data_IF_087598504362
#
_entry.id   IF_087598504362
#
_cell.length_a   1.000
_cell.length_b   1.000
_cell.length_c   1.000
_cell.angle_alpha   90.00
_cell.angle_beta   90.00
_cell.angle_gamma   90.00
#
_symmetry.space_group_name_H-M   'P 1'
#
loop_
_entity.id
_entity.type
_entity.pdbx_description
1 polymer ?
#
# COMPACT_ATOMS: atom_id res chain seq x y z
N UNK A 1 28.14 21.40 -28.85
CA UNK A 1 28.11 21.09 -30.00
C UNK A 1 29.30 20.86 -30.52
N UNK A 2 29.90 19.62 -30.91
CA UNK A 2 31.32 19.69 -31.44
C UNK A 2 31.22 18.99 -32.98
N UNK A 3 31.57 19.24 -33.96
CA UNK A 3 31.24 19.21 -35.38
C UNK A 3 32.65 18.63 -35.83
N UNK A 4 32.76 17.35 -35.96
CA UNK A 4 33.95 16.93 -36.86
C UNK A 4 33.66 17.17 -38.62
N UNK A 5 34.80 16.87 -38.90
CA UNK A 5 34.76 16.86 -40.27
C UNK A 5 35.01 15.72 -40.98
N UNK A 6 34.17 14.81 -41.62
CA UNK A 6 34.49 13.97 -42.45
C UNK A 6 34.47 14.19 -43.90
N UNK A 7 35.85 13.65 -44.26
CA UNK A 7 35.95 13.67 -45.93
C UNK A 7 36.61 12.54 -46.20
N UNK A 8 35.17 12.19 -47.01
CA UNK A 8 34.68 10.84 -47.59
C UNK A 8 35.67 11.99 -49.26
N UNK A 9 36.64 10.97 -49.37
CA UNK A 9 37.18 11.26 -50.94
C UNK A 9 36.51 10.20 -51.65
N UNK A 10 35.93 10.67 -52.81
CA UNK A 10 35.28 10.25 -53.89
C UNK A 10 36.05 10.16 -54.69
N UNK A 11 36.70 9.36 -55.94
CA UNK A 11 37.49 9.86 -56.91
C UNK A 11 36.20 9.84 -57.56
N UNK A 12 36.02 10.97 -58.79
CA UNK A 12 35.67 11.14 -60.23
C UNK A 12 34.00 11.53 -60.58
N UNK A 13 34.53 13.02 -60.80
CA UNK A 13 33.15 13.86 -61.73
C UNK A 13 32.35 14.31 -61.38
N UNK A 14 31.90 15.31 -60.55
CA UNK A 14 30.69 16.08 -61.18
C UNK A 14 29.67 16.03 -60.16
N UNK A 15 29.28 16.02 -58.76
CA UNK A 15 28.50 16.20 -57.92
C UNK A 15 28.70 17.12 -56.71
N UNK A 16 27.89 18.17 -56.67
CA UNK A 16 28.29 19.31 -55.30
C UNK A 16 28.29 18.86 -54.18
N UNK A 17 29.18 19.27 -52.90
CA UNK A 17 29.75 18.58 -51.93
C UNK A 17 28.25 19.16 -51.06
N UNK A 18 27.67 18.28 -50.94
CA UNK A 18 26.49 17.94 -50.08
C UNK A 18 27.07 18.08 -48.43
N UNK A 19 26.85 18.72 -47.56
CA UNK A 19 27.29 19.06 -46.46
C UNK A 19 26.17 18.36 -45.43
N UNK A 20 26.38 16.79 -44.98
CA UNK A 20 25.44 15.75 -44.21
C UNK A 20 25.94 16.36 -42.55
N UNK A 21 25.64 17.43 -41.89
CA UNK A 21 25.86 16.63 -40.61
C UNK A 21 25.12 16.11 -40.21
N UNK A 22 25.84 14.73 -39.85
CA UNK A 22 24.87 13.50 -38.54
C UNK A 22 25.18 13.87 -38.04
N UNK A 23 24.05 14.05 -37.14
CA UNK A 23 23.47 14.19 -35.87
C UNK A 23 23.87 12.65 -35.11
N UNK A 24 25.26 12.83 -34.28
CA UNK A 24 25.49 11.43 -33.29
C UNK A 24 24.47 11.62 -32.36
N UNK A 25 23.15 11.14 -32.22
CA UNK A 25 22.84 11.25 -30.64
C UNK A 25 23.52 10.46 -29.68
N UNK A 26 23.95 10.94 -28.93
CA UNK A 26 24.92 10.75 -27.40
C UNK A 26 24.02 9.61 -27.25
N UNK A 27 24.34 8.33 -27.66
CA UNK A 27 23.76 7.01 -27.17
C UNK A 27 24.19 6.60 -25.94
N UNK A 28 24.42 7.68 -24.89
CA UNK A 28 24.67 7.01 -23.43
C UNK A 28 24.48 8.07 -22.59
N UNK A 29 22.90 9.13 -22.79
CA UNK A 29 22.19 9.12 -21.56
C UNK A 29 21.38 8.12 -21.21
N UNK A 30 21.67 7.00 -20.05
CA UNK A 30 20.67 5.97 -19.54
C UNK A 30 19.66 6.90 -19.02
N UNK A 31 18.42 6.23 -20.00
CA UNK A 31 17.17 6.93 -20.17
C UNK A 31 16.35 6.26 -18.14
N UNK A 32 16.74 7.66 -17.63
CA UNK A 32 16.41 7.13 -16.10
C UNK A 32 14.50 7.85 -16.08
N UNK A 33 14.07 7.43 -17.43
CA UNK A 33 12.36 7.47 -17.59
C UNK A 33 12.09 6.11 -16.80
N UNK A 34 10.74 6.90 -15.95
CA UNK A 34 9.99 5.61 -15.41
C UNK A 34 8.88 5.57 -16.73
N UNK A 35 8.12 4.59 -16.43
CA UNK A 35 7.03 4.24 -17.74
C UNK A 35 5.77 4.27 -16.73
N UNK A 36 5.69 4.13 -15.17
CA UNK A 36 4.86 4.72 -14.32
C UNK A 36 4.53 4.43 -12.60
N UNK A 37 3.47 4.50 -12.23
CA UNK A 37 3.82 4.74 -10.33
C UNK A 37 3.28 3.27 -10.02
N UNK A 38 4.01 3.01 -9.11
CA UNK A 38 2.95 1.72 -8.22
C UNK A 38 2.96 2.27 -6.53
N UNK A 39 1.85 2.39 -6.43
CA UNK A 39 1.37 3.53 -4.96
C UNK A 39 1.37 1.78 -4.22
N UNK A 40 2.33 1.83 -3.39
CA UNK A 40 2.46 0.58 -2.41
C UNK A 40 1.77 0.79 -0.78
N UNK A 41 0.76 0.29 -0.79
CA UNK A 41 0.21 0.00 0.60
C UNK A 41 0.05 -0.75 1.52
N UNK A 42 0.89 -0.69 2.62
CA UNK A 42 0.81 -1.50 3.58
C UNK A 42 -0.48 -1.58 5.01
N UNK A 43 -0.77 -2.77 5.22
CA UNK A 43 -1.56 -3.14 6.24
C UNK A 43 -0.32 -3.09 7.51
N UNK A 44 -0.94 -2.02 8.70
CA UNK A 44 -0.29 -2.12 9.96
C UNK A 44 0.20 -3.19 10.69
N UNK A 45 -1.15 -3.84 10.97
CA UNK A 45 -1.53 -5.02 12.00
C UNK A 45 -0.43 -6.16 11.64
N UNK A 46 -0.34 -6.26 10.14
CA UNK A 46 0.41 -7.42 9.55
C UNK A 46 1.94 -7.38 9.25
N UNK A 47 2.37 -5.77 9.73
CA UNK A 47 3.63 -5.52 9.41
C UNK A 47 4.44 -5.63 11.00
N UNK A 48 3.62 -5.04 11.84
CA UNK A 48 3.13 -5.15 13.39
C UNK A 48 3.72 -6.42 14.12
N UNK A 49 3.86 -7.90 13.16
CA UNK A 49 3.50 -8.77 13.57
C UNK A 49 4.97 -9.48 13.38
N UNK A 50 6.02 -8.60 13.00
CA UNK A 50 7.10 -9.39 13.11
C UNK A 50 8.47 -8.60 13.29
N UNK A 51 7.20 -6.77 13.37
CA UNK A 51 8.16 -6.04 13.72
C UNK A 51 7.87 -5.08 14.91
N UNK A 52 8.69 -4.55 16.03
CA UNK A 52 8.47 -3.40 16.96
C UNK A 52 7.29 -2.14 16.24
N UNK A 53 6.75 -1.99 16.85
CA UNK A 53 5.36 -1.05 16.42
C UNK A 53 5.15 -0.07 17.60
N UNK A 54 4.66 1.20 17.07
CA UNK A 54 4.40 2.01 18.38
C UNK A 54 3.08 1.58 18.45
N UNK A 55 2.92 1.54 20.04
CA UNK A 55 1.68 1.52 20.46
C UNK A 55 0.17 1.77 19.93
N UNK A 56 -0.15 2.82 19.62
CA UNK A 56 -1.50 3.10 18.50
C UNK A 56 -1.21 2.31 17.33
N UNK A 57 -1.30 1.77 16.65
CA UNK A 57 -0.93 1.31 15.47
C UNK A 57 -2.73 1.48 14.10
N UNK A 58 -1.98 1.85 13.18
CA UNK A 58 -3.31 2.59 12.73
C UNK A 58 -4.26 1.45 12.01
N UNK A 59 -5.21 1.87 12.11
CA UNK A 59 -6.56 0.52 11.18
C UNK A 59 -7.27 0.77 10.10
N UNK A 60 -6.50 0.81 9.24
CA UNK A 60 -6.40 1.22 7.77
C UNK A 60 -4.85 1.10 7.20
N UNK A 61 -5.04 0.88 5.93
CA UNK A 61 -3.74 1.22 4.97
C UNK A 61 -2.77 2.64 4.89
N UNK A 62 -1.94 1.80 4.96
CA UNK A 62 -0.86 3.34 5.19
C UNK A 62 -0.04 3.16 4.33
N UNK A 63 0.23 4.35 3.55
CA UNK A 63 1.53 4.30 2.21
C UNK A 63 3.04 3.64 3.26
N UNK A 64 3.32 2.87 2.67
CA UNK A 64 4.82 2.36 2.53
C UNK A 64 5.37 3.07 1.68
N UNK A 65 5.21 3.28 0.49
CA UNK A 65 5.93 4.21 -0.73
C UNK A 65 5.04 4.46 -1.87
N UNK A 66 5.08 5.45 -2.97
CA UNK A 66 4.98 5.57 -4.33
C UNK A 66 6.07 5.44 -5.38
N UNK A 67 6.08 4.49 -5.91
CA UNK A 67 7.49 3.66 -6.49
C UNK A 67 7.60 3.91 -8.28
N UNK A 68 8.27 4.40 -8.52
CA UNK A 68 8.25 4.64 -10.25
C UNK A 68 8.67 3.22 -11.03
N UNK A 69 8.58 2.79 -11.61
CA UNK A 69 8.80 1.63 -12.40
C UNK A 69 8.99 1.92 -13.83
N UNK A 70 9.77 0.96 -14.29
CA UNK A 70 9.91 0.26 -15.66
C UNK A 70 8.74 -0.33 -16.13
N UNK A 71 8.64 -0.46 -18.09
CA UNK A 71 7.42 -1.11 -18.01
C UNK A 71 7.64 -2.25 -17.85
N UNK A 72 9.06 -3.04 -17.73
CA UNK A 72 9.05 -4.36 -17.56
C UNK A 72 8.94 -4.91 -15.35
N UNK A 73 8.81 -3.89 -15.14
CA UNK A 73 7.80 -3.89 -13.22
C UNK A 73 8.99 -3.48 -12.76
N UNK A 74 10.44 -3.62 -13.24
CA UNK A 74 11.76 -3.40 -12.48
C UNK A 74 11.68 -2.12 -11.50
N UNK A 75 11.80 -1.70 -10.00
CA UNK A 75 11.70 -0.89 -9.43
C UNK A 75 13.22 -0.10 -10.02
N UNK A 76 12.87 1.33 -10.30
CA UNK A 76 14.23 2.14 -10.05
C UNK A 76 14.43 2.98 -8.59
N UNK A 77 15.94 2.74 -8.20
CA UNK A 77 16.36 3.16 -7.55
C UNK A 77 17.54 3.88 -7.19
N UNK A 78 17.33 5.30 -6.67
CA UNK A 78 18.54 5.82 -6.24
C UNK A 78 19.08 6.46 -7.47
N UNK A 79 18.23 7.44 -7.94
CA UNK A 79 18.56 8.39 -9.44
C UNK A 79 18.92 9.44 -9.28
N UNK A 80 19.56 9.78 -10.02
CA UNK A 80 20.69 10.72 -9.96
C UNK A 80 19.75 12.10 -10.14
N UNK A 81 19.61 13.60 -9.18
CA UNK A 81 18.89 14.17 -8.59
C UNK A 81 19.63 15.71 -7.79
N UNK A 82 19.60 16.85 -8.41
CA UNK A 82 19.80 18.01 -7.63
C UNK A 82 18.49 18.46 -6.49
N UNK A 83 17.45 17.66 -6.64
CA UNK A 83 15.76 17.82 -5.95
C UNK A 83 16.43 17.48 -4.66
N UNK A 84 15.59 17.85 -3.59
CA UNK A 84 15.80 17.08 -1.98
C UNK A 84 14.50 17.62 -1.28
N UNK A 85 14.42 16.92 -0.54
CA UNK A 85 12.98 16.95 0.39
C UNK A 85 13.51 17.61 1.41
N UNK A 86 13.03 18.65 1.05
CA UNK A 86 13.20 20.08 2.51
C UNK A 86 12.30 19.98 3.79
N UNK A 87 12.92 20.15 4.96
CA UNK A 87 11.61 20.19 6.35
C UNK A 87 10.74 21.00 5.93
N UNK A 88 10.69 22.23 5.02
CA UNK A 88 9.48 23.22 4.67
C UNK A 88 8.21 22.50 3.70
N UNK A 89 8.71 21.26 3.09
CA UNK A 89 8.13 20.39 2.28
C UNK A 89 7.39 19.17 3.45
N UNK A 90 8.51 18.95 4.35
CA UNK A 90 7.51 18.08 5.27
C UNK A 90 6.58 18.64 6.18
N UNK A 91 6.73 19.73 6.37
CA UNK A 91 6.44 20.52 7.59
C UNK A 91 4.85 20.79 6.76
N UNK A 92 4.37 21.30 5.80
CA UNK A 92 3.81 21.48 5.31
C UNK A 92 2.47 20.38 4.62
N UNK A 93 3.27 19.50 4.58
CA UNK A 93 2.22 17.93 4.93
C UNK A 93 2.14 17.63 6.26
N UNK A 94 2.33 17.99 7.28
CA UNK A 94 2.62 16.97 8.60
C UNK A 94 1.58 16.27 8.61
N UNK A 95 0.44 16.96 9.51
CA UNK A 95 -0.72 16.03 9.18
C UNK A 95 -1.13 15.09 8.17
N UNK A 96 -1.45 14.90 7.00
CA UNK A 96 -1.32 14.30 6.08
C UNK A 96 -0.44 12.81 6.48
N UNK A 97 1.06 13.40 6.33
CA UNK A 97 1.96 12.60 6.33
C UNK A 97 1.85 11.11 7.79
N UNK A 98 1.66 11.71 8.57
CA UNK A 98 1.13 11.21 10.35
C UNK A 98 -0.01 10.36 10.15
N UNK A 99 -1.19 10.75 8.90
CA UNK A 99 -2.40 9.92 9.38
C UNK A 99 -1.93 8.62 8.15
N UNK A 100 -0.93 8.89 6.72
CA UNK A 100 -1.51 8.60 5.38
C UNK A 100 -0.38 7.44 5.26
N UNK A 101 1.40 8.09 5.37
CA UNK A 101 2.31 7.75 5.48
C UNK A 101 2.86 7.59 6.95
N UNK A 102 2.48 6.76 8.09
CA UNK A 102 3.29 7.03 9.19
C UNK A 102 4.54 6.25 9.15
N UNK A 103 5.13 6.76 9.93
CA UNK A 103 6.28 5.85 10.54
C UNK A 103 5.10 4.78 11.55
N UNK A 104 5.48 3.27 11.33
CA UNK A 104 5.29 2.51 12.63
C UNK A 104 5.67 2.39 13.55
N UNK A 105 7.29 2.30 13.63
CA UNK A 105 7.98 2.77 15.11
C UNK A 105 7.55 3.82 15.67
N UNK A 106 7.12 4.85 15.44
CA UNK A 106 7.05 6.38 16.61
C UNK A 106 5.79 7.25 15.79
N UNK A 107 5.23 7.86 16.34
CA UNK A 107 4.07 9.11 16.54
C UNK A 107 4.94 10.48 16.15
N UNK A 108 6.41 9.89 16.34
CA UNK A 108 7.03 11.60 16.49
C UNK A 108 7.09 12.32 15.26
N UNK A 109 6.74 13.26 14.80
CA UNK A 109 6.76 13.55 13.53
C UNK A 109 8.23 13.86 13.23
N UNK A 110 9.56 14.75 13.50
CA UNK A 110 10.26 14.65 13.69
C UNK A 110 11.49 13.57 13.47
N UNK A 111 11.40 12.28 14.17
CA UNK A 111 11.68 10.84 14.28
C UNK A 111 11.18 10.56 12.51
N UNK A 112 9.80 10.59 12.07
CA UNK A 112 9.39 10.41 11.15
C UNK A 112 9.89 10.80 9.86
N UNK A 113 10.88 11.56 9.67
CA UNK A 113 11.21 12.60 8.87
C UNK A 113 11.89 11.59 7.95
N UNK A 114 13.12 10.62 9.36
CA UNK A 114 14.04 9.99 8.18
C UNK A 114 13.49 9.03 7.37
N UNK A 115 12.18 8.48 7.21
CA UNK A 115 11.30 7.07 6.70
C UNK A 115 10.94 8.33 5.33
N UNK A 116 10.37 9.12 5.31
CA UNK A 116 10.31 10.18 3.96
C UNK A 116 10.99 10.58 3.26
N UNK A 117 12.10 10.67 4.13
CA UNK A 117 13.83 11.46 2.95
C UNK A 117 13.89 10.21 2.55
N UNK A 118 14.31 8.97 3.45
CA UNK A 118 14.69 7.54 2.61
C UNK A 118 13.74 7.17 1.69
N UNK A 119 12.33 7.11 1.71
CA UNK A 119 11.52 6.71 0.55
C UNK A 119 11.77 7.77 -0.60
N UNK A 120 11.99 8.89 -0.29
CA UNK A 120 12.51 9.81 -1.57
C UNK A 120 13.56 9.67 -2.36
N UNK A 121 14.83 9.67 -1.17
CA UNK A 121 16.04 9.25 -1.78
C UNK A 121 15.75 8.26 -2.49
N UNK A 122 15.25 7.22 -2.04
CA UNK A 122 15.60 5.87 -2.92
C UNK A 122 14.57 5.23 -4.19
N UNK A 123 13.23 6.20 -3.96
CA UNK A 123 11.96 6.02 -5.10
C UNK A 123 11.90 7.25 -5.69
N UNK A 124 11.64 8.37 -4.41
CA UNK A 124 11.01 9.70 -5.32
C UNK A 124 11.96 10.35 -6.58
N UNK A 125 13.25 9.97 -6.37
CA UNK A 125 14.49 10.96 -6.74
C UNK A 125 14.17 10.16 -8.64
N UNK A 126 13.52 8.92 -8.52
CA UNK A 126 13.43 8.44 -9.93
C UNK A 126 12.62 9.14 -11.02
N UNK A 127 11.70 9.96 -9.95
CA UNK A 127 10.48 10.85 -10.74
C UNK A 127 11.15 12.03 -10.89
N UNK A 128 12.42 12.55 -10.37
CA UNK A 128 12.61 14.06 -10.40
C UNK A 128 12.51 14.84 -11.71
N UNK A 129 12.85 14.31 -12.96
CA UNK A 129 13.36 14.75 -14.33
C UNK A 129 11.39 15.05 -14.49
N UNK A 130 10.44 15.04 -13.94
CA UNK A 130 9.03 14.95 -14.14
C UNK A 130 8.28 15.99 -12.93
N UNK A 131 8.53 15.67 -11.52
CA UNK A 131 7.57 15.89 -10.31
C UNK A 131 9.15 16.07 -9.44
N UNK A 132 8.67 17.28 -8.59
CA UNK A 132 9.99 17.83 -7.88
C UNK A 132 9.18 17.25 -6.25
N UNK A 133 10.20 17.36 -5.30
CA UNK A 133 9.30 16.53 -3.89
C UNK A 133 8.38 16.98 -3.36
N UNK A 134 7.75 18.11 -3.23
CA UNK A 134 6.24 18.52 -2.96
C UNK A 134 5.88 17.37 -3.91
N UNK A 135 5.84 17.96 -5.11
CA UNK A 135 4.90 17.15 -6.29
C UNK A 135 4.58 15.71 -6.14
N UNK A 136 5.70 14.70 -5.47
CA UNK A 136 5.94 13.96 -5.21
C UNK A 136 5.08 13.09 -4.11
N UNK A 137 5.41 13.81 -3.11
CA UNK A 137 4.36 13.78 -1.39
C UNK A 137 2.86 14.47 -1.88
N UNK A 138 2.92 15.02 -2.30
CA UNK A 138 0.96 15.00 -2.76
C UNK A 138 0.75 14.59 -3.47
N UNK A 139 1.29 13.29 -4.45
CA UNK A 139 0.88 12.36 -5.26
C UNK A 139 0.60 11.16 -4.71
N UNK A 140 1.44 10.68 -3.75
CA UNK A 140 1.32 10.00 -3.07
C UNK A 140 0.18 9.96 -1.46
N UNK A 141 -0.07 11.03 -1.21
CA UNK A 141 -0.95 11.08 -0.48
C UNK A 141 -2.16 11.14 -0.81
N UNK A 142 -2.49 11.81 -2.07
CA UNK A 142 -3.79 12.08 -2.52
C UNK A 142 -4.17 10.80 -3.47
N UNK A 143 -3.57 9.81 -4.09
CA UNK A 143 -3.89 8.60 -4.21
C UNK A 143 -4.06 7.59 -3.44
N UNK A 144 -3.49 7.76 -1.62
CA UNK A 144 -4.01 7.21 -1.02
C UNK A 144 -5.48 7.77 -0.39
N UNK A 145 -5.47 8.86 -0.41
CA UNK A 145 -6.97 9.75 0.31
C UNK A 145 -8.26 8.53 -0.94
N UNK A 146 -8.10 8.91 -2.05
CA UNK A 146 -8.79 8.44 -3.21
C UNK A 146 -9.00 7.10 -3.43
N UNK A 147 -8.03 6.48 -3.05
CA UNK A 147 -8.26 5.13 -3.32
C UNK A 147 -8.15 3.97 -1.51
N UNK A 148 -8.74 4.20 -0.58
CA UNK A 148 -8.90 3.93 0.37
C UNK A 148 -9.43 2.09 -0.07
N UNK A 149 -8.91 1.29 0.60
CA UNK A 149 -8.59 0.34 0.00
C UNK A 149 -9.60 -1.11 1.04
N UNK A 150 -9.25 -0.43 2.19
CA UNK A 150 -10.06 -1.03 3.22
C UNK A 150 -11.48 -1.07 3.54
N UNK A 151 -12.47 -0.06 3.04
CA UNK A 151 -14.03 0.08 2.06
C UNK A 151 -14.21 -1.27 1.24
N UNK A 152 -13.29 -0.56 0.22
CA UNK A 152 -13.39 -1.88 -0.67
C UNK A 152 -13.16 -3.30 -0.33
N UNK A 153 -12.52 -3.58 0.74
CA UNK A 153 -12.77 -5.17 0.71
C UNK A 153 -13.49 -5.14 1.66
N UNK A 154 -14.11 -4.58 2.61
CA UNK A 154 -15.23 -4.16 3.58
C UNK A 154 -16.23 -4.96 3.06
N UNK A 155 -16.83 -4.11 1.78
CA UNK A 155 -17.88 -4.00 1.10
C UNK A 155 -17.92 -5.30 0.46
N UNK A 156 -17.48 -6.24 0.13
CA UNK A 156 -16.73 -7.72 -0.38
C UNK A 156 -16.85 -8.75 0.89
N UNK A 157 -17.10 -8.24 1.64
CA UNK A 157 -17.06 -9.23 3.44
C UNK A 157 -15.55 -9.81 3.64
N UNK A 158 -14.85 -8.79 3.56
CA UNK A 158 -13.51 -9.03 3.75
C UNK A 158 -12.92 -8.42 4.71
N UNK A 159 -12.98 -8.51 6.51
CA UNK A 159 -12.92 -7.97 7.24
C UNK A 159 -11.56 -8.35 7.78
N UNK A 160 -10.62 -7.15 8.47
CA UNK A 160 -9.56 -7.68 8.95
C UNK A 160 -9.67 -7.84 10.39
N UNK A 161 -10.26 -9.21 10.63
CA UNK A 161 -10.59 -9.60 11.78
C UNK A 161 -9.85 -10.94 12.19
N UNK A 162 -8.57 -11.17 11.73
CA UNK A 162 -8.05 -12.54 11.43
C UNK A 162 -8.10 -13.98 10.81
N UNK A 163 -9.46 -13.70 9.75
CA UNK A 163 -9.50 -14.83 9.04
C UNK A 163 -8.75 -14.80 7.87
N UNK A 164 -8.49 -15.94 6.77
CA UNK A 164 -7.89 -16.16 5.71
C UNK A 164 -8.66 -15.98 4.67
N UNK A 165 -8.28 -15.13 3.87
CA UNK A 165 -8.87 -15.18 2.44
C UNK A 165 -8.16 -15.37 0.85
N UNK A 166 -8.43 -16.11 -0.04
CA UNK A 166 -8.17 -16.42 -1.04
C UNK A 166 -7.75 -14.93 -2.12
N UNK A 167 -6.34 -15.26 -2.82
CA UNK A 167 -5.28 -13.80 -2.77
C UNK A 167 -6.62 -13.67 -4.12
N UNK A 168 -7.32 -14.23 -4.86
CA UNK A 168 -8.13 -14.02 -6.17
C UNK A 168 -9.38 -13.38 -5.75
N UNK A 169 -9.87 -13.57 -4.34
CA UNK A 169 -11.21 -12.76 -3.91
C UNK A 169 -10.66 -11.18 -3.71
N UNK A 170 -9.62 -11.16 -2.77
CA UNK A 170 -8.74 -9.75 -2.37
C UNK A 170 -8.70 -8.65 -3.96
N UNK A 171 -8.29 -9.67 -4.59
CA UNK A 171 -7.58 -8.82 -5.75
C UNK A 171 -9.01 -8.49 -6.68
N UNK A 172 -9.95 -9.34 -6.70
CA UNK A 172 -11.50 -9.25 -7.17
C UNK A 172 -11.90 -8.05 -6.62
N UNK A 173 -12.13 -7.77 -5.32
CA UNK A 173 -12.52 -6.82 -4.41
C UNK A 173 -12.13 -5.78 -4.33
N UNK A 174 -10.93 -5.47 -4.80
CA UNK A 174 -10.32 -4.05 -5.40
C UNK A 174 -10.55 -3.65 -6.77
N UNK A 175 -10.19 -4.40 -7.75
CA UNK A 175 -10.47 -4.67 -8.79
C UNK A 175 -12.29 -4.42 -9.28
N UNK A 176 -13.16 -4.73 -9.05
CA UNK A 176 -14.65 -4.50 -9.16
C UNK A 176 -14.73 -3.47 -8.76
N UNK A 177 -13.94 -2.60 -8.31
CA UNK A 177 -14.05 -0.56 -7.93
C UNK A 177 -12.96 0.03 -8.44
N UNK A 178 -12.09 -0.69 -8.74
CA UNK A 178 -10.81 0.39 -9.44
C UNK A 178 -11.25 0.41 -10.83
N UNK A 179 -11.66 -0.86 -11.36
CA UNK A 179 -11.55 -1.31 -12.34
C UNK A 179 -10.11 -2.26 -12.86
N UNK A 180 -9.30 -1.95 -12.13
CA UNK A 180 -7.47 -2.64 -13.08
C UNK A 180 -6.98 -3.58 -11.92
N UNK A 181 -6.38 -4.11 -12.18
CA UNK A 181 -5.83 -5.53 -11.58
C UNK A 181 -4.69 -4.76 -10.49
N UNK A 182 -4.51 -4.97 -9.11
CA UNK A 182 -3.23 -5.17 -8.08
C UNK A 182 -2.57 -6.27 -7.91
N UNK A 183 -1.66 -5.78 -7.66
CA UNK A 183 -0.68 -6.20 -7.20
C UNK A 183 -0.92 -7.03 -5.45
N UNK A 184 -0.57 -7.85 -5.11
CA UNK A 184 -0.64 -8.12 -3.48
C UNK A 184 0.67 -8.71 -2.85
N UNK A 185 0.98 -8.32 -1.84
CA UNK A 185 2.08 -9.63 -1.26
C UNK A 185 1.98 -9.21 0.16
N UNK A 186 2.29 -10.64 0.20
CA UNK A 186 2.15 -11.40 1.85
C UNK A 186 3.61 -10.92 2.78
N UNK A 187 3.54 -11.20 4.11
CA UNK A 187 4.55 -11.21 4.78
C UNK A 187 4.25 -12.33 5.66
N UNK A 188 5.41 -13.34 6.19
CA UNK A 188 5.27 -14.14 7.41
C UNK A 188 6.14 -14.14 8.16
N UNK A 189 5.35 -14.60 9.19
CA UNK A 189 5.55 -14.54 11.00
C UNK A 189 6.44 -15.50 11.58
N UNK A 190 7.18 -15.68 12.46
CA UNK A 190 8.18 -16.82 13.08
C UNK A 190 7.83 -17.88 13.06
N UNK A 191 6.16 -17.98 13.03
CA UNK A 191 5.57 -19.06 13.29
C UNK A 191 5.22 -19.76 11.92
N UNK A 192 5.39 -19.31 10.62
CA UNK A 192 4.92 -20.00 9.15
C UNK A 192 3.90 -18.67 9.11
N UNK A 193 3.06 -17.87 9.85
CA UNK A 193 1.51 -17.42 9.65
C UNK A 193 2.20 -16.96 8.28
N UNK A 194 1.18 -16.69 7.33
CA UNK A 194 1.21 -15.87 6.07
C UNK A 194 -0.18 -15.00 6.19
N UNK A 195 0.60 -13.48 6.28
CA UNK A 195 0.02 -12.54 6.68
C UNK A 195 -0.34 -12.06 4.87
N UNK A 196 -1.57 -10.61 4.36
CA UNK A 196 -1.63 -9.93 3.86
C UNK A 196 -0.84 -8.93 4.64
N UNK A 197 0.03 -8.48 3.39
CA UNK A 197 0.81 -7.37 3.69
C UNK A 197 0.81 -6.36 3.38
N UNK A 198 0.62 -6.08 1.87
CA UNK A 198 1.10 -5.15 0.90
C UNK A 198 -0.41 -5.42 0.06
N UNK A 199 -0.54 -4.15 -0.62
CA UNK A 199 -1.59 -4.09 -1.45
C UNK A 199 -0.99 -3.31 -2.20
N UNK A 200 -0.54 -3.05 -3.84
CA UNK A 200 0.05 -2.45 -4.78
C UNK A 200 -1.16 -1.87 -6.04
N UNK A 201 -1.13 -0.80 -6.07
CA UNK A 201 -1.95 0.11 -7.05
C UNK A 201 -1.30 0.91 -7.75
N UNK A 202 -1.21 0.82 -8.96
CA UNK A 202 -0.50 1.18 -10.15
C UNK A 202 -1.10 2.41 -11.11
N UNK A 203 -0.51 3.12 -11.43
CA UNK A 203 -1.15 4.09 -11.98
C UNK A 203 -0.60 4.80 -13.17
N UNK A 204 -0.40 5.77 -14.40
CA UNK A 204 0.21 6.19 -15.05
C UNK A 204 1.12 6.80 -14.86
N UNK A 205 2.02 7.34 -15.95
CA UNK A 205 3.21 7.91 -15.34
C UNK A 205 3.03 9.39 -14.47
N UNK A 206 2.11 9.58 -15.16
CA UNK A 206 1.79 10.83 -14.38
C UNK A 206 1.17 11.10 -12.89
N UNK A 207 0.45 9.52 -12.44
CA UNK A 207 0.57 9.06 -10.85
C UNK A 207 -0.48 9.60 -10.41
N UNK A 208 -1.66 9.55 -11.66
CA UNK A 208 -3.34 10.54 -11.24
C UNK A 208 -4.05 9.42 -11.62
N UNK A 209 -3.53 8.65 -12.90
CA UNK A 209 -4.58 7.99 -13.44
C UNK A 209 -4.58 6.14 -13.32
N UNK A 210 -5.17 5.47 -12.52
CA UNK A 210 -5.33 4.20 -12.30
C UNK A 210 -5.10 3.44 -13.79
N UNK A 211 -3.78 2.36 -13.49
CA UNK A 211 -4.03 1.15 -14.71
C UNK A 211 -3.92 0.08 -13.71
N UNK A 212 -3.88 -1.08 -14.54
CA UNK A 212 -3.38 -2.53 -14.54
C UNK A 212 -2.05 -2.09 -13.67
N UNK A 213 -2.04 -3.06 -12.84
CA UNK A 213 -0.26 -3.49 -12.14
C UNK A 213 -0.14 -5.21 -13.13
N UNK A 214 0.80 -5.66 -12.38
CA UNK A 214 0.81 -6.91 -13.32
C UNK A 214 0.16 -8.39 -12.69
N UNK A 215 -0.83 -7.92 -11.85
CA UNK A 215 -2.35 -8.84 -11.47
C UNK A 215 -0.81 -10.26 -10.29
N UNK A 216 0.47 -9.52 -9.87
CA UNK A 216 1.10 -10.39 -9.18
C UNK A 216 0.60 -11.03 -7.85
N UNK A 217 0.87 -11.87 -7.11
CA UNK A 217 0.75 -12.39 -5.75
C UNK A 217 2.30 -12.86 -5.40
N UNK A 218 2.81 -11.97 -4.48
CA UNK A 218 3.99 -12.18 -4.20
C UNK A 218 4.04 -12.85 -2.63
N UNK A 219 5.39 -13.36 -2.46
CA UNK A 219 5.28 -14.05 -1.00
C UNK A 219 4.45 -14.97 -0.49
N UNK A 220 3.40 -15.20 -1.00
CA UNK A 220 2.05 -15.77 -0.67
C UNK A 220 1.88 -17.57 -0.16
N UNK A 221 3.08 -17.98 -0.93
CA UNK A 221 3.22 -19.30 -1.05
C UNK A 221 2.51 -20.21 -1.44
N UNK A 222 1.06 -19.67 -2.27
CA UNK A 222 0.01 -20.41 -2.47
C UNK A 222 -0.75 -20.65 -1.49
N UNK A 223 -0.67 -20.02 -0.69
CA UNK A 223 -1.83 -19.74 0.49
C UNK A 223 -2.55 -19.04 0.63
N UNK A 224 -3.48 -18.89 1.25
CA UNK A 224 -5.14 -17.83 1.76
C UNK A 224 -3.96 -17.06 2.55
N UNK A 225 -3.79 -15.64 2.61
CA UNK A 225 -3.59 -14.66 3.51
C UNK A 225 -4.35 -14.19 4.81
N UNK A 226 -3.68 -14.64 6.27
CA UNK A 226 -4.60 -13.57 7.12
C UNK A 226 -4.65 -12.21 7.22
N UNK A 227 -5.88 -12.00 7.09
CA UNK A 227 -6.37 -10.60 7.02
C UNK A 227 -5.80 -10.03 8.52
N UNK A 228 -4.93 -9.35 9.22
CA UNK A 228 -4.35 -9.78 10.77
C UNK A 228 -5.49 -8.57 11.12
N UNK A 229 -6.14 -8.73 12.48
CA UNK A 229 -6.61 -8.27 13.51
C UNK A 229 -5.94 -7.31 13.68
N UNK A 230 -6.83 -5.92 14.68
CA UNK A 230 -5.95 -5.03 15.50
C UNK A 230 -5.08 -6.01 16.71
N UNK A 231 -3.67 -5.37 16.16
CA UNK A 231 -2.47 -5.23 17.32
C UNK A 231 -3.40 -4.35 18.63
N UNK A 232 -4.00 -5.53 19.45
CA UNK A 232 -4.38 -5.11 20.87
C UNK A 232 -2.80 -5.16 21.40
N UNK A 233 -2.33 -3.46 22.10
CA UNK A 233 -1.07 -3.83 22.43
C UNK A 233 -1.10 -4.55 23.47
N UNK A 234 -0.14 -5.56 23.42
CA UNK A 234 0.22 -6.31 24.94
C UNK A 234 -0.75 -7.03 25.77
N UNK A 235 -1.15 -8.11 25.09
CA UNK A 235 -1.57 -9.17 26.17
C UNK A 235 -3.33 -9.38 26.91
N UNK A 236 -4.05 -9.29 26.03
CA UNK A 236 -5.82 -9.91 26.80
C UNK A 236 -5.74 -11.13 25.79
N UNK A 237 -6.14 -12.60 26.39
CA UNK A 237 -6.78 -13.60 25.05
C UNK A 237 -8.06 -12.67 25.52
N UNK A 238 -8.62 -12.51 24.15
CA UNK A 238 -9.77 -12.59 23.20
C UNK A 238 -10.91 -13.51 23.92
N UNK A 239 -10.49 -14.56 24.18
CA UNK A 239 -10.77 -15.90 24.96
C UNK A 239 -11.94 -15.13 26.44
N UNK A 240 -11.01 -14.11 27.06
CA UNK A 240 -11.48 -13.80 28.20
C UNK A 240 -12.80 -12.59 28.20
N UNK A 241 -12.98 -12.05 27.00
CA UNK A 241 -14.01 -11.00 26.91
C UNK A 241 -15.24 -11.60 26.43
N UNK A 242 -15.16 -12.65 25.31
CA UNK A 242 -16.59 -13.93 25.17
C UNK A 242 -16.92 -14.43 26.33
N UNK A 243 -15.98 -14.83 27.32
CA UNK A 243 -16.64 -15.24 29.00
C UNK A 243 -17.20 -14.36 29.93
N UNK A 244 -17.14 -13.30 29.82
CA UNK A 244 -17.35 -12.06 30.50
C UNK A 244 -18.53 -11.54 29.72
N UNK A 245 -19.00 -11.23 28.53
CA UNK A 245 -20.10 -10.95 28.01
C UNK A 245 -20.89 -12.19 28.52
N UNK A 246 -20.77 -13.20 28.13
CA UNK A 246 -21.51 -14.49 28.40
C UNK A 246 -22.11 -14.82 29.85
N UNK A 247 -20.90 -14.15 31.14
CA UNK A 247 -21.76 -14.58 32.06
C UNK A 247 -22.11 -13.28 32.61
N UNK A 248 -22.33 -11.98 31.85
CA UNK A 248 -22.87 -11.11 32.01
C UNK A 248 -24.61 -11.33 31.63
N UNK A 249 -24.71 -11.90 30.34
CA UNK A 249 -25.97 -12.42 29.62
C UNK A 249 -26.87 -13.15 30.55
N UNK A 250 -26.03 -14.63 31.62
CA UNK A 250 -26.45 -15.27 32.53
C UNK A 250 -27.37 -14.87 33.55
N UNK A 251 -26.11 -13.75 34.23
CA UNK A 251 -26.64 -13.38 35.24
C UNK A 251 -27.75 -12.07 35.41
N UNK A 252 -27.98 -11.83 34.17
CA UNK A 252 -29.32 -11.10 33.92
C UNK A 252 -30.83 -12.12 34.03
N UNK A 253 -30.58 -12.96 33.78
CA UNK A 253 -31.89 -13.91 33.80
C UNK A 253 -31.64 -14.84 34.06
N UNK A 254 -31.84 -14.63 35.58
CA UNK A 254 -32.36 -15.67 36.47
C UNK A 254 -34.13 -15.79 36.53
N UNK A 255 -33.92 -16.63 35.83
CA UNK A 255 -35.25 -17.46 35.26
C UNK A 255 -35.75 -18.39 36.77
N UNK A 256 -36.42 -17.57 37.72
CA UNK A 256 -36.52 -18.36 39.19
C UNK A 256 -37.72 -18.62 38.69
N UNK A 257 -37.92 -20.56 38.70
CA UNK A 257 -39.59 -21.05 38.69
C UNK A 257 -40.61 -20.65 39.66
N UNK A 258 -41.32 -19.92 39.32
CA UNK A 258 -42.81 -19.97 39.73
C UNK A 258 -43.50 -20.94 40.20
N UNK A 259 -43.28 -21.43 41.17
CA UNK A 259 -44.21 -22.73 41.52
C UNK A 259 -45.18 -22.79 42.24
N UNK A 260 -46.55 -22.26 40.85
CA UNK A 260 -48.05 -21.99 41.20
C UNK A 260 -48.49 -23.76 41.77
N UNK A 261 -48.93 -23.88 42.70
CA UNK A 261 -49.98 -24.84 42.92
C UNK A 261 -50.94 -24.29 43.33
N UNK A 262 -52.15 -24.90 42.28
CA UNK A 262 -53.57 -24.36 42.47
C UNK A 262 -54.12 -25.86 41.95
N UNK A 263 -55.39 -26.13 42.65
CA UNK A 263 -55.86 -27.26 42.37
C UNK A 263 -56.87 -27.53 41.12
N UNK A 264 -57.15 -28.05 40.36
CA UNK A 264 -57.92 -28.43 39.40
C UNK A 264 -59.24 -28.91 40.14
N UNK A 265 -60.65 -28.45 40.61
CA UNK A 265 -61.54 -28.83 40.84
C UNK A 265 -62.40 -29.46 40.12
N UNK A 266 -63.03 -30.02 39.47
CA UNK A 266 -63.94 -30.73 38.54
C UNK A 266 -65.29 -30.60 39.49
N UNK A 267 -66.55 -29.93 39.06
CA UNK A 267 -67.80 -29.88 38.92
C UNK A 267 -68.32 -29.89 37.90
N UNK A 268 -69.61 -30.96 37.88
CA UNK A 268 -70.67 -31.22 37.13
C UNK A 268 -71.41 -30.64 36.81
N UNK A 269 -71.77 -30.77 35.76
CA UNK A 269 -74.19 -30.33 35.11
C UNK A 269 -74.35 -29.38 36.20
N UNK A 270 -75.32 -28.49 35.55
CA UNK A 270 -76.22 -28.51 34.76
C UNK A 270 -76.91 -27.71 33.66
#
# INVERSE_FOLDING_TARGET
MKCKLVLVGLYILLVGFQVFCQVEDDENEVDQQYDYFKLVLRWPNSYCKTNTCRKTVPQRFTIHGLWPQRKDGTDLTYCDTTETLTDATLNSFKSDLLEYWPDLSTNNFEASKSLWRYQWEKHGTCSASKFNAQEYIERAILRTKNNDVLPMLKNAGIQPYGASYSTSRIQKAIKDITLHNPDIKCNKDAKKNIYLYEIHICFEYNGRVIRDCRNRVIDCENKNPIFASRVEAHGTDQASLLSSIGLQYLSKHDLRPTETTSSFKTRESY
#
